data_IF_940672621098
#
_entry.id   IF_940672621098
#
_cell.length_a   1.000
_cell.length_b   1.000
_cell.length_c   1.000
_cell.angle_alpha   90.00
_cell.angle_beta   90.00
_cell.angle_gamma   90.00
#
_symmetry.space_group_name_H-M   'P 1'
#
loop_
_entity.id
_entity.type
_entity.pdbx_description
1 polymer ?
#
# COMPACT_ATOMS: atom_id res chain seq x y z
N UNK A 1 -53.92 -8.19 -4.29
CA UNK A 1 -53.05 -8.52 -3.26
C UNK A 1 -52.06 -9.49 -3.99
N UNK A 2 -51.66 -9.37 -5.35
CA UNK A 2 -50.67 -10.29 -5.84
C UNK A 2 -49.50 -9.15 -6.08
N UNK A 3 -50.04 -7.88 -6.35
CA UNK A 3 -48.96 -6.92 -6.78
C UNK A 3 -47.96 -6.17 -5.77
N UNK A 4 -48.63 -6.49 -4.38
CA UNK A 4 -47.23 -6.21 -3.05
C UNK A 4 -46.27 -7.24 -3.08
N UNK A 5 -46.19 -8.76 -3.48
CA UNK A 5 -45.39 -9.49 -3.56
C UNK A 5 -44.45 -9.44 -4.34
N UNK A 6 -44.71 -9.23 -5.67
CA UNK A 6 -43.53 -8.59 -6.65
C UNK A 6 -42.66 -7.36 -6.32
N UNK A 7 -43.41 -6.70 -6.01
CA UNK A 7 -42.10 -5.27 -5.36
C UNK A 7 -41.55 -5.69 -4.19
N UNK A 8 -41.81 -7.25 -3.44
CA UNK A 8 -40.81 -7.76 -2.23
C UNK A 8 -39.78 -8.24 -2.80
N UNK A 9 -40.20 -8.85 -4.10
CA UNK A 9 -38.95 -9.78 -4.38
C UNK A 9 -37.71 -9.23 -5.21
N UNK A 10 -38.63 -7.67 -6.11
CA UNK A 10 -37.53 -6.94 -6.45
C UNK A 10 -36.77 -5.86 -5.73
N UNK A 11 -37.09 -5.36 -4.64
CA UNK A 11 -36.48 -5.26 -3.56
C UNK A 11 -35.63 -5.57 -2.97
N UNK A 12 -35.73 -7.18 -2.55
CA UNK A 12 -34.73 -8.17 -2.05
C UNK A 12 -33.90 -8.26 -3.31
N UNK A 13 -34.20 -8.30 -4.42
CA UNK A 13 -32.68 -8.38 -5.22
C UNK A 13 -32.37 -7.15 -5.28
N UNK A 14 -32.46 -6.29 -5.10
CA UNK A 14 -31.56 -5.06 -5.27
C UNK A 14 -30.92 -5.03 -3.84
N UNK A 15 -31.04 -5.28 -2.93
CA UNK A 15 -30.66 -5.25 -1.64
C UNK A 15 -29.12 -6.17 -1.89
N UNK A 16 -29.84 -7.42 -2.08
CA UNK A 16 -28.76 -8.59 -2.73
C UNK A 16 -27.32 -8.46 -3.54
N UNK A 17 -28.15 -7.26 -4.63
CA UNK A 17 -26.69 -7.03 -5.18
C UNK A 17 -26.04 -5.74 -5.04
N UNK A 18 -26.88 -4.56 -3.78
CA UNK A 18 -25.96 -3.91 -3.21
C UNK A 18 -24.88 -4.07 -2.15
N UNK A 19 -25.74 -6.08 -0.87
CA UNK A 19 -24.50 -6.28 -0.54
C UNK A 19 -23.51 -7.20 -0.98
N UNK A 20 -24.12 -7.75 -2.14
CA UNK A 20 -22.75 -8.39 -2.65
C UNK A 20 -21.88 -7.39 -3.77
N UNK A 21 -22.50 -6.52 -3.67
CA UNK A 21 -21.30 -5.41 -4.26
C UNK A 21 -20.45 -4.62 -2.98
N UNK A 22 -20.63 -4.66 -2.14
CA UNK A 22 -20.19 -3.75 -0.97
C UNK A 22 -19.25 -5.23 -0.76
N UNK A 23 -19.48 -6.63 -0.15
CA UNK A 23 -18.56 -7.59 -0.12
C UNK A 23 -17.40 -7.34 -0.98
N UNK A 24 -17.68 -7.51 -2.16
CA UNK A 24 -16.32 -7.49 -3.65
C UNK A 24 -15.36 -5.86 -2.80
N UNK A 25 -16.45 -4.89 -3.24
CA UNK A 25 -15.11 -3.97 -2.31
C UNK A 25 -14.58 -4.48 -1.37
N UNK A 26 -14.78 -5.00 0.15
CA UNK A 26 -14.06 -4.89 0.92
C UNK A 26 -12.62 -6.17 0.87
N UNK A 27 -13.37 -7.19 -0.58
CA UNK A 27 -12.15 -8.02 -0.47
C UNK A 27 -11.02 -7.99 -1.51
N UNK A 28 -11.39 -6.43 -2.27
CA UNK A 28 -10.54 -5.96 -2.86
C UNK A 28 -9.20 -4.96 -2.27
N UNK A 29 -9.94 -5.26 -0.64
CA UNK A 29 -8.91 -3.93 -0.14
C UNK A 29 -8.16 -4.75 0.77
N UNK A 30 -6.95 -5.26 0.47
CA UNK A 30 -5.94 -6.09 1.25
C UNK A 30 -5.02 -5.21 1.53
N UNK A 31 -4.68 -4.18 1.97
CA UNK A 31 -3.68 -3.65 2.00
C UNK A 31 -2.47 -4.27 3.06
N UNK A 32 -1.05 -4.79 3.14
CA UNK A 32 -0.22 -5.34 3.54
C UNK A 32 0.13 -4.19 4.41
N UNK A 33 -0.16 -4.37 5.79
CA UNK A 33 0.62 -3.58 6.72
C UNK A 33 1.71 -4.44 6.68
N UNK A 34 3.07 -3.24 6.38
CA UNK A 34 4.53 -3.50 6.68
C UNK A 34 4.51 -3.18 7.95
N UNK A 35 4.75 -4.58 8.59
CA UNK A 35 5.07 -4.06 10.47
C UNK A 35 6.24 -2.71 10.41
N UNK A 36 5.89 -1.62 11.08
CA UNK A 36 6.23 -0.15 10.87
C UNK A 36 7.70 -0.34 12.06
N UNK A 37 8.67 -0.58 11.48
CA UNK A 37 9.91 -0.28 12.23
C UNK A 37 10.03 1.60 11.75
N UNK A 38 9.67 2.06 13.16
CA UNK A 38 9.77 3.52 13.03
C UNK A 38 11.15 3.46 13.16
N UNK A 39 12.29 4.11 11.76
CA UNK A 39 13.24 3.82 11.43
C UNK A 39 13.79 5.23 11.84
N UNK A 40 14.82 5.73 12.71
CA UNK A 40 15.14 7.01 12.52
C UNK A 40 16.28 7.01 11.75
N UNK A 41 16.21 7.77 10.47
CA UNK A 41 17.10 7.88 9.42
C UNK A 41 17.88 9.09 9.91
N UNK A 42 19.00 8.70 9.91
CA UNK A 42 20.37 9.48 10.31
C UNK A 42 20.01 11.02 9.37
N UNK A 43 20.99 11.80 9.80
CA UNK A 43 20.91 13.01 9.64
C UNK A 43 22.17 12.99 8.00
N UNK A 44 21.94 13.67 6.63
CA UNK A 44 22.65 12.88 5.59
C UNK A 44 24.25 13.81 5.73
N UNK A 45 24.75 13.59 6.12
CA UNK A 45 25.71 14.31 6.09
C UNK A 45 26.73 14.28 4.97
N UNK A 46 26.18 13.96 3.71
CA UNK A 46 26.41 13.80 2.46
C UNK A 46 26.63 12.69 1.67
N UNK A 47 26.58 11.47 2.18
CA UNK A 47 26.56 9.77 1.78
C UNK A 47 24.55 9.91 1.88
N UNK A 48 23.86 9.56 1.11
CA UNK A 48 22.79 8.91 1.59
C UNK A 48 22.67 7.36 1.90
N UNK A 49 21.71 7.55 3.00
CA UNK A 49 22.33 5.51 4.09
C UNK A 49 20.74 5.42 3.46
N UNK A 50 21.46 3.92 3.03
CA UNK A 50 20.35 2.84 2.17
C UNK A 50 19.98 1.64 3.15
N UNK A 51 18.55 1.68 3.17
CA UNK A 51 17.97 0.54 3.37
C UNK A 51 17.05 -0.02 2.75
N UNK A 52 16.91 -1.87 2.96
CA UNK A 52 16.27 -2.18 2.47
C UNK A 52 14.78 -3.20 3.35
N UNK A 53 13.53 -2.69 2.94
CA UNK A 53 12.26 -2.91 3.18
C UNK A 53 12.16 -4.16 2.35
N UNK A 54 11.94 -5.00 3.49
CA UNK A 54 11.45 -6.61 2.58
C UNK A 54 9.59 -7.00 3.05
N UNK A 55 8.81 -7.45 2.64
CA UNK A 55 7.70 -7.70 3.12
C UNK A 55 7.91 -9.14 3.37
N UNK A 56 7.40 -9.78 4.41
CA UNK A 56 7.76 -11.18 3.95
C UNK A 56 6.38 -12.29 4.09
N UNK A 57 5.23 -11.61 4.81
CA UNK A 57 4.24 -12.36 3.91
C UNK A 57 4.15 -12.81 2.23
N UNK A 58 5.14 -12.16 1.68
CA UNK A 58 4.93 -12.43 0.40
C UNK A 58 4.05 -11.62 -0.64
N UNK A 59 4.09 -11.43 -1.84
CA UNK A 59 3.15 -10.62 -2.53
C UNK A 59 3.73 -10.00 -3.73
N UNK A 60 2.57 -9.04 -4.45
CA UNK A 60 3.26 -8.14 -5.22
C UNK A 60 2.90 -6.69 -4.92
N UNK A 61 3.82 -5.85 -4.35
CA UNK A 61 3.78 -4.95 -3.65
C UNK A 61 4.21 -3.50 -4.53
N UNK A 62 3.63 -2.36 -4.78
CA UNK A 62 4.27 -1.50 -5.32
C UNK A 62 4.54 -0.48 -3.90
N UNK A 63 5.52 -0.19 -4.17
CA UNK A 63 6.11 0.99 -3.41
C UNK A 63 5.91 2.61 -3.52
N UNK A 64 5.77 3.19 -2.89
CA UNK A 64 5.79 4.90 -2.95
C UNK A 64 5.83 5.58 -1.51
N UNK A 65 6.32 7.00 -1.78
CA UNK A 65 6.63 7.53 -0.57
C UNK A 65 5.90 8.80 -0.13
N UNK A 66 5.62 9.46 0.93
CA UNK A 66 4.67 10.13 1.22
C UNK A 66 5.71 11.55 0.78
N UNK A 67 6.78 11.78 1.02
CA UNK A 67 7.45 12.72 1.29
C UNK A 67 9.22 12.50 0.58
N UNK A 68 9.03 12.45 -1.11
CA UNK A 68 10.35 12.40 -2.50
C UNK A 68 11.23 12.63 -1.62
N UNK A 69 11.37 14.07 -1.49
CA UNK A 69 12.12 15.41 -0.81
C UNK A 69 13.10 14.78 0.19
N UNK A 70 12.90 13.81 0.82
CA UNK A 70 12.98 13.06 2.04
C UNK A 70 14.03 11.94 1.69
N UNK A 71 13.08 10.81 1.23
CA UNK A 71 13.13 9.63 1.37
C UNK A 71 12.89 9.13 -0.30
N UNK A 72 14.04 9.01 -0.87
CA UNK A 72 13.63 8.42 -2.07
C UNK A 72 13.54 6.07 -1.91
N UNK A 73 12.82 6.20 -2.56
CA UNK A 73 12.07 4.56 -2.73
C UNK A 73 12.12 3.68 -4.25
N UNK A 74 12.97 3.01 -3.96
CA UNK A 74 13.20 1.79 -5.47
C UNK A 74 12.69 0.63 -5.12
N UNK A 75 12.06 -0.05 -5.94
CA UNK A 75 11.73 -1.09 -5.73
C UNK A 75 12.83 -2.06 -6.41
N UNK A 76 13.10 -3.12 -5.73
CA UNK A 76 14.16 -4.44 -6.47
C UNK A 76 13.59 -5.24 -6.96
N UNK A 77 14.31 -5.33 -7.83
CA UNK A 77 13.55 -6.43 -8.72
C UNK A 77 13.69 -7.88 -7.81
N UNK A 78 12.28 -8.72 -7.87
CA UNK A 78 12.16 -9.76 -7.05
C UNK A 78 12.22 -11.31 -8.43
N UNK A 79 12.76 -12.47 -7.70
CA UNK A 79 12.81 -12.84 -8.26
C UNK A 79 11.78 -13.54 -9.42
N UNK A 80 10.86 -13.47 -9.36
CA UNK A 80 9.34 -12.94 -10.20
C UNK A 80 9.68 -12.66 -11.47
N UNK A 81 10.37 -11.75 -11.83
CA UNK A 81 11.19 -11.25 -12.81
C UNK A 81 9.23 -10.14 -13.51
N UNK A 82 9.15 -10.01 -12.83
CA UNK A 82 7.76 -8.66 -12.83
C UNK A 82 8.24 -7.68 -12.55
N UNK A 83 8.32 -6.74 -12.96
CA UNK A 83 9.06 -5.20 -12.96
C UNK A 83 8.19 -4.02 -12.40
N UNK A 84 6.88 -4.75 -12.23
CA UNK A 84 5.55 -3.64 -12.10
C UNK A 84 5.54 -4.08 -10.79
N UNK A 85 6.07 -4.72 -10.04
CA UNK A 85 5.99 -5.13 -7.97
C UNK A 85 6.87 -5.46 -7.89
N UNK A 86 7.22 -5.19 -6.63
CA UNK A 86 8.28 -6.22 -5.64
C UNK A 86 7.62 -6.30 -4.14
N UNK A 87 8.11 -7.24 -3.71
CA UNK A 87 8.40 -7.31 -1.63
C UNK A 87 9.72 -7.07 -1.10
N UNK A 88 10.18 -6.63 -1.73
CA UNK A 88 11.85 -5.46 -1.55
C UNK A 88 11.61 -4.34 -2.34
N UNK A 89 12.09 -3.58 -1.76
CA UNK A 89 12.48 -1.66 -1.87
C UNK A 89 13.43 -1.38 -1.23
N UNK A 90 14.65 -0.74 -2.23
CA UNK A 90 15.26 0.53 -1.22
C UNK A 90 15.08 1.33 -0.95
N UNK A 91 15.39 1.44 0.10
CA UNK A 91 14.71 3.20 0.53
C UNK A 91 16.37 4.42 0.94
N UNK A 92 16.66 5.37 0.81
CA UNK A 92 17.67 6.00 0.65
C UNK A 92 17.51 7.30 1.52
N UNK A 93 17.25 7.72 2.28
CA UNK A 93 17.55 8.85 2.95
C UNK A 93 18.23 9.99 2.18
N UNK A 94 17.45 11.13 1.13
CA UNK A 94 17.85 12.03 0.90
C UNK A 94 17.83 13.32 1.08
N UNK A 95 17.29 13.62 2.43
CA UNK A 95 16.93 14.99 2.70
C UNK A 95 18.69 15.33 3.15
N UNK A 96 18.65 16.78 2.57
CA UNK A 96 19.68 17.84 3.02
C UNK A 96 19.44 18.49 3.79
N UNK A 97 18.42 18.95 4.27
CA UNK A 97 17.80 19.76 5.14
C UNK A 97 18.49 19.58 6.91
N UNK A 98 18.42 20.17 7.79
CA UNK A 98 19.06 19.52 8.74
C UNK A 98 17.64 19.68 9.97
N UNK A 99 16.31 20.01 8.95
CA UNK A 99 15.17 19.90 10.31
C UNK A 99 15.01 18.16 10.54
N UNK A 100 14.25 18.05 10.97
CA UNK A 100 13.61 16.99 11.48
C UNK A 100 12.53 16.55 10.41
N UNK A 101 12.28 15.48 9.63
CA UNK A 101 11.71 14.92 8.90
C UNK A 101 10.78 13.74 8.95
N UNK A 102 9.78 13.46 8.24
CA UNK A 102 9.00 12.12 8.99
C UNK A 102 8.53 12.07 7.09
N UNK A 103 8.95 10.61 6.96
CA UNK A 103 8.06 9.91 5.34
C UNK A 103 7.89 8.75 6.16
N UNK A 104 6.40 8.47 5.02
CA UNK A 104 5.56 7.44 5.57
C UNK A 104 5.64 6.46 4.13
N UNK A 105 6.17 5.08 4.11
CA UNK A 105 6.45 4.53 2.92
C UNK A 105 4.90 3.25 3.03
N UNK A 106 4.45 3.47 1.46
CA UNK A 106 3.30 2.66 1.54
C UNK A 106 3.82 1.44 0.29
N UNK A 107 3.29 0.46 0.33
CA UNK A 107 3.62 -0.81 -0.46
C UNK A 107 2.24 -1.47 -0.96
#
# INVERSE_FOLDING_TARGET
>A
MAVKFEECISFYKIWVKFVLLFLLCIYSGRAAKLTVPRILLPYNTGVPTNYTLEVKEGGCYKWSSSRYDLVSVIPLPSESGKESCSTKALVSAVSRYPEHGNAIILA
#
